data_IF_047035020172
#
_entry.id   IF_047035020172
#
_cell.length_a   1.000
_cell.length_b   1.000
_cell.length_c   1.000
_cell.angle_alpha   90.00
_cell.angle_beta   90.00
_cell.angle_gamma   90.00
#
_symmetry.space_group_name_H-M   'P 1'
#
loop_
_entity.id
_entity.type
_entity.pdbx_description
1 polymer ?
#
# COMPACT_ATOMS: atom_id res chain seq x y z
N UNK A 1 -24.10 -0.82 -16.95
CA UNK A 1 -23.03 -0.38 -17.19
C UNK A 1 -23.27 -0.10 -19.16
N UNK A 2 -22.81 0.95 -19.51
CA UNK A 2 -23.21 1.02 -21.08
C UNK A 2 -21.90 0.20 -21.75
N UNK A 3 -22.24 -0.87 -22.80
CA UNK A 3 -22.00 -1.70 -24.11
C UNK A 3 -20.82 -0.94 -24.23
N UNK A 4 -19.54 -1.98 -24.22
CA UNK A 4 -18.37 -1.79 -24.95
C UNK A 4 -18.22 -2.20 -26.05
N UNK A 5 -17.13 -1.44 -26.92
CA UNK A 5 -17.35 -1.87 -28.53
C UNK A 5 -16.15 -2.98 -28.79
N UNK A 6 -16.99 -3.81 -29.33
CA UNK A 6 -15.65 -5.36 -29.36
C UNK A 6 -14.28 -5.18 -29.66
N UNK A 7 -14.21 -3.77 -30.88
CA UNK A 7 -12.64 -3.50 -30.50
C UNK A 7 -11.98 -3.13 -29.30
N UNK A 8 -12.65 -2.50 -28.23
CA UNK A 8 -12.00 -2.08 -27.12
C UNK A 8 -11.67 -3.20 -25.96
N UNK A 9 -13.05 -4.25 -26.40
CA UNK A 9 -12.73 -5.27 -25.54
C UNK A 9 -11.53 -6.00 -26.01
N UNK A 10 -11.13 -5.97 -26.93
CA UNK A 10 -10.08 -7.05 -27.53
C UNK A 10 -8.82 -6.48 -27.29
N UNK A 11 -8.52 -5.60 -27.46
CA UNK A 11 -7.54 -4.46 -26.78
C UNK A 11 -7.38 -4.37 -26.12
N UNK A 12 -8.67 -4.27 -24.90
CA UNK A 12 -8.26 -4.61 -23.49
C UNK A 12 -7.57 -5.54 -22.96
N UNK A 13 -8.24 -7.07 -23.81
CA UNK A 13 -7.80 -8.29 -23.12
C UNK A 13 -6.18 -8.49 -23.95
N UNK A 14 -5.82 -7.97 -24.83
CA UNK A 14 -4.23 -7.83 -25.11
C UNK A 14 -3.87 -7.46 -24.22
N UNK A 15 -4.17 -6.22 -23.31
CA UNK A 15 -3.54 -5.69 -22.83
C UNK A 15 -3.29 -6.16 -21.28
N UNK A 16 -4.23 -6.78 -20.82
CA UNK A 16 -4.70 -7.64 -19.62
C UNK A 16 -3.93 -8.49 -19.75
N UNK A 17 -3.47 -9.65 -21.23
CA UNK A 17 -2.65 -10.89 -20.87
C UNK A 17 -1.41 -10.26 -21.03
N UNK A 18 -0.89 -9.18 -21.51
CA UNK A 18 0.70 -8.80 -21.21
C UNK A 18 0.75 -8.30 -19.82
N UNK A 19 0.09 -7.70 -19.31
CA UNK A 19 0.16 -7.24 -17.74
C UNK A 19 -0.02 -8.26 -16.86
N UNK A 20 -0.75 -9.22 -17.16
CA UNK A 20 -0.69 -9.86 -16.43
C UNK A 20 0.16 -11.52 -16.07
N UNK A 21 1.14 -11.47 -17.61
CA UNK A 21 2.60 -11.91 -17.89
C UNK A 21 3.68 -11.57 -17.06
N UNK A 22 3.26 -10.23 -17.05
CA UNK A 22 4.43 -9.38 -16.31
C UNK A 22 4.09 -9.35 -14.34
N UNK A 23 2.95 -9.84 -14.51
CA UNK A 23 3.24 -9.54 -12.77
C UNK A 23 4.26 -10.30 -12.23
N UNK A 24 4.47 -11.31 -11.94
CA UNK A 24 5.74 -12.19 -11.45
C UNK A 24 7.12 -11.21 -11.23
N UNK A 25 7.05 -9.89 -12.10
CA UNK A 25 8.41 -9.13 -12.17
C UNK A 25 7.78 -7.86 -10.89
N UNK A 26 6.43 -7.90 -11.36
CA UNK A 26 6.19 -6.87 -10.41
C UNK A 26 6.24 -6.87 -8.43
N UNK A 27 5.66 -8.36 -8.35
CA UNK A 27 6.73 -9.15 -6.95
C UNK A 27 7.64 -8.86 -6.69
N UNK A 28 8.88 -9.11 -7.86
CA UNK A 28 10.16 -8.85 -7.84
C UNK A 28 10.84 -7.43 -7.04
N UNK A 29 9.99 -6.60 -8.10
CA UNK A 29 10.01 -4.93 -7.27
C UNK A 29 9.62 -4.75 -6.08
N UNK A 30 7.66 -5.44 -5.83
CA UNK A 30 7.44 -5.07 -4.53
C UNK A 30 6.32 -6.02 -3.90
N UNK A 31 6.80 -7.02 -2.98
CA UNK A 31 5.77 -7.95 -2.90
C UNK A 31 4.59 -7.44 -1.84
N UNK A 32 5.01 -5.96 -1.81
CA UNK A 32 3.55 -5.14 -1.18
C UNK A 32 2.76 -4.37 -1.75
N UNK A 33 2.71 -3.83 -2.61
CA UNK A 33 2.09 -3.28 -3.87
C UNK A 33 1.72 -5.14 -4.93
N UNK A 34 0.19 -4.85 -4.64
CA UNK A 34 -0.78 -6.30 -5.17
C UNK A 34 -1.47 -5.31 -6.34
N UNK A 35 -0.66 -5.28 -7.66
CA UNK A 35 -1.07 -5.03 -8.33
C UNK A 35 -1.98 -5.96 -9.41
N UNK A 36 -2.00 -6.97 -9.05
CA UNK A 36 -3.34 -8.23 -8.89
C UNK A 36 -4.53 -6.78 -8.28
N UNK A 37 -4.49 -6.38 -7.67
CA UNK A 37 -5.96 -6.39 -6.67
C UNK A 37 -6.51 -5.06 -7.45
N UNK A 38 -5.31 -3.95 -7.80
CA UNK A 38 -5.43 -2.60 -8.48
C UNK A 38 -6.04 -2.88 -9.78
N UNK A 39 -5.27 -3.58 -10.80
CA UNK A 39 -5.22 -3.51 -12.16
C UNK A 39 -6.48 -4.41 -12.32
N UNK A 40 -7.04 -5.74 -11.79
CA UNK A 40 -8.35 -6.01 -11.99
C UNK A 40 -9.59 -5.25 -11.93
N UNK A 41 -9.83 -4.70 -11.21
CA UNK A 41 -11.02 -3.23 -10.90
C UNK A 41 -10.67 -2.94 -11.86
N UNK A 42 -9.56 -1.95 -12.62
CA UNK A 42 -9.31 -1.27 -13.74
C UNK A 42 -9.88 -1.72 -14.68
N UNK A 43 -9.38 -3.36 -15.34
CA UNK A 43 -9.82 -3.71 -16.47
C UNK A 43 -11.51 -4.19 -16.60
N UNK A 44 -11.41 -4.20 -15.42
CA UNK A 44 -13.06 -4.16 -15.32
C UNK A 44 -13.72 -3.03 -15.44
N UNK A 45 -13.58 -1.87 -14.73
CA UNK A 45 -13.98 -0.53 -15.16
C UNK A 45 -13.65 0.16 -17.05
N UNK A 46 -12.41 -0.64 -17.15
CA UNK A 46 -12.11 -0.22 -18.53
C UNK A 46 -13.05 -0.89 -19.42
N UNK A 47 -13.10 -2.24 -19.92
CA UNK A 47 -13.38 -2.60 -20.83
C UNK A 47 -14.51 -4.24 -20.07
N UNK A 48 -15.31 -3.60 -19.13
CA UNK A 48 -15.62 -4.99 -18.65
C UNK A 48 -15.50 -6.00 -18.13
N UNK A 49 -16.16 -7.36 -18.12
CA UNK A 49 -15.71 -8.62 -17.33
C UNK A 49 -14.85 -9.17 -17.81
N UNK A 50 -14.18 -9.52 -19.26
CA UNK A 50 -13.77 -10.09 -20.15
C UNK A 50 -12.28 -9.71 -20.02
N UNK A 51 -11.81 -8.59 -19.63
CA UNK A 51 -10.25 -8.12 -19.86
C UNK A 51 -10.01 -8.69 -18.29
N UNK A 52 -10.84 -8.45 -17.53
CA UNK A 52 -10.58 -8.32 -16.24
C UNK A 52 -10.22 -9.89 -15.71
N UNK A 53 -11.01 -10.96 -16.00
CA UNK A 53 -10.47 -11.98 -15.72
C UNK A 53 -9.63 -12.58 -16.94
N UNK A 54 -8.99 -12.45 -17.99
CA UNK A 54 -8.06 -12.70 -18.79
C UNK A 54 -6.77 -11.84 -18.12
N UNK A 55 -6.89 -10.84 -17.33
CA UNK A 55 -5.85 -10.32 -16.58
C UNK A 55 -5.55 -11.71 -15.30
N UNK A 56 -6.64 -11.84 -14.74
CA UNK A 56 -6.61 -12.57 -13.38
C UNK A 56 -6.19 -13.63 -13.71
N UNK A 57 -6.44 -14.75 -14.91
CA UNK A 57 -6.29 -16.14 -15.52
C UNK A 57 -4.25 -15.68 -15.85
N UNK A 58 -4.23 -14.86 -16.69
CA UNK A 58 -2.36 -14.72 -17.00
C UNK A 58 -1.31 -14.30 -16.22
N UNK A 59 -2.24 -13.72 -14.97
CA UNK A 59 -1.46 -13.07 -13.91
C UNK A 59 -1.40 -14.98 -12.52
N UNK A 60 -1.90 -15.25 -12.32
CA UNK A 60 -2.33 -16.93 -11.81
C UNK A 60 -1.85 -18.16 -12.41
N UNK A 61 -1.75 -17.99 -13.92
CA UNK A 61 -0.86 -18.49 -14.88
C UNK A 61 0.74 -18.20 -14.57
N UNK A 62 1.09 -17.31 -14.49
CA UNK A 62 2.46 -16.90 -14.88
C UNK A 62 2.97 -16.53 -13.54
N UNK A 63 2.11 -16.40 -12.37
CA UNK A 63 2.83 -16.90 -10.81
C UNK A 63 2.89 -18.67 -10.72
N UNK A 64 1.69 -19.22 -11.67
CA UNK A 64 2.36 -20.81 -11.09
C UNK A 64 3.25 -21.03 -11.79
N UNK A 65 3.78 -20.75 -12.86
CA UNK A 65 5.26 -20.52 -14.02
C UNK A 65 6.63 -20.87 -13.60
N UNK A 66 6.24 -19.12 -12.75
CA UNK A 66 7.90 -18.72 -12.02
C UNK A 66 7.69 -19.03 -10.81
N UNK A 67 7.07 -18.95 -10.38
CA UNK A 67 7.23 -19.57 -8.88
C UNK A 67 6.31 -20.72 -7.79
N UNK A 68 5.69 -21.41 -9.04
CA UNK A 68 4.87 -22.45 -8.66
C UNK A 68 3.58 -22.62 -8.23
N UNK A 69 2.97 -23.32 -7.83
CA UNK A 69 1.78 -23.85 -7.29
C UNK A 69 1.07 -23.15 -6.06
N UNK A 70 2.00 -22.98 -5.51
CA UNK A 70 1.89 -22.98 -3.88
C UNK A 70 1.71 -20.65 -4.09
N UNK A 71 2.72 -20.09 -5.05
CA UNK A 71 2.46 -18.70 -4.76
C UNK A 71 1.25 -18.28 -5.99
N UNK A 72 0.74 -19.24 -6.60
CA UNK A 72 -0.74 -18.98 -7.65
C UNK A 72 -1.47 -19.11 -6.56
N UNK A 73 -1.65 -20.03 -5.57
CA UNK A 73 -3.09 -20.18 -4.16
C UNK A 73 -2.57 -19.14 -3.32
N UNK A 74 -1.55 -18.63 -3.56
CA UNK A 74 -1.15 -17.15 -2.42
C UNK A 74 -1.89 -16.32 -2.99
N UNK A 75 -1.76 -15.88 -4.51
CA UNK A 75 -2.05 -15.18 -5.19
C UNK A 75 -3.43 -14.78 -5.54
N UNK A 76 -4.53 -16.13 -5.25
CA UNK A 76 -5.72 -16.27 -5.43
C UNK A 76 -6.22 -15.12 -3.75
N UNK A 77 -5.60 -15.57 -2.63
CA UNK A 77 -6.25 -14.89 -1.54
C UNK A 77 -5.50 -13.45 -1.95
N UNK A 78 -4.45 -13.01 -1.86
CA UNK A 78 -3.93 -11.74 -2.04
C UNK A 78 -4.79 -11.20 -3.28
N UNK A 79 -4.90 -11.45 -4.46
CA UNK A 79 -5.34 -10.68 -5.16
C UNK A 79 -6.72 -11.06 -5.88
N UNK A 80 -7.15 -11.90 -6.15
CA UNK A 80 -8.42 -12.79 -6.93
C UNK A 80 -9.34 -12.39 -5.89
N UNK A 81 -9.70 -12.32 -4.49
CA UNK A 81 -10.33 -12.51 -3.29
C UNK A 81 -10.83 -10.73 -2.92
N UNK A 82 -9.64 -9.93 -2.61
CA UNK A 82 -9.91 -8.70 -2.90
C UNK A 82 -10.39 -7.64 -3.82
N UNK A 83 -9.71 -8.06 -5.04
CA UNK A 83 -10.40 -7.69 -6.54
C UNK A 83 -11.95 -7.70 -6.39
N UNK A 84 -12.52 -9.46 -6.41
CA UNK A 84 -13.85 -9.73 -6.66
C UNK A 84 -14.63 -8.84 -5.92
N UNK A 85 -14.66 -8.42 -4.11
CA UNK A 85 -15.15 -7.80 -3.20
C UNK A 85 -15.46 -6.32 -3.78
N UNK A 86 -14.27 -6.01 -4.58
CA UNK A 86 -14.44 -4.49 -4.95
C UNK A 86 -15.04 -4.56 -6.33
N UNK A 87 -15.13 -5.42 -7.24
CA UNK A 87 -15.80 -5.38 -8.63
C UNK A 87 -17.30 -5.89 -7.90
N UNK A 88 -17.87 -6.63 -7.28
CA UNK A 88 -19.13 -7.44 -6.46
C UNK A 88 -19.70 -5.64 -6.34
N UNK A 89 -18.87 -5.03 -5.64
CA UNK A 89 -19.57 -3.54 -5.10
C UNK A 89 -19.76 -2.55 -5.90
N UNK A 90 -18.63 -2.82 -6.50
CA UNK A 90 -19.26 -1.56 -7.88
C UNK A 90 -20.26 -1.78 -8.98
N UNK A 91 -20.46 -3.69 -8.99
CA UNK A 91 -22.09 -3.84 -9.84
C UNK A 91 -22.83 -3.57 -8.89
N UNK A 92 -22.77 -3.94 -7.94
CA UNK A 92 -23.78 -3.15 -6.28
C UNK A 92 -24.44 -1.95 -6.58
N UNK A 93 -23.73 -1.36 -7.07
CA UNK A 93 -22.90 0.46 -6.89
C UNK A 93 -23.48 0.86 -5.54
N UNK A 94 -22.61 0.17 -4.81
CA UNK A 94 -22.33 0.55 -3.37
C UNK A 94 -21.96 2.03 -2.95
N UNK A 95 -22.50 3.07 -1.71
CA UNK A 95 -21.56 4.14 -1.57
C UNK A 95 -20.09 4.03 -1.87
N UNK A 96 -19.24 5.45 -2.34
CA UNK A 96 -18.01 5.20 -2.39
C UNK A 96 -17.16 4.55 -1.53
N UNK A 97 -17.37 5.46 -0.32
CA UNK A 97 -16.46 5.24 0.56
C UNK A 97 -16.90 4.13 1.36
N UNK A 98 -18.30 2.98 1.32
CA UNK A 98 -18.51 2.08 1.42
C UNK A 98 -17.34 0.93 1.01
N UNK A 99 -17.59 1.06 -0.86
CA UNK A 99 -16.60 0.79 -1.61
C UNK A 99 -15.53 0.94 -0.85
N UNK A 100 -15.16 1.72 -0.74
CA UNK A 100 -13.67 2.21 -0.05
C UNK A 100 -12.93 1.55 1.18
N UNK A 101 -13.88 1.32 2.29
CA UNK A 101 -13.37 0.31 3.16
C UNK A 101 -13.65 -0.91 3.30
N UNK A 102 -14.48 -1.10 2.39
CA UNK A 102 -14.78 -2.80 2.40
C UNK A 102 -13.56 -2.92 0.93
N UNK A 103 -12.93 -2.21 0.65
CA UNK A 103 -11.70 -2.53 -0.21
C UNK A 103 -10.01 -2.65 0.30
N UNK A 104 -10.10 -1.50 1.14
CA UNK A 104 -8.98 -1.15 2.57
C UNK A 104 -9.20 -2.91 3.50
N UNK A 105 -10.38 -3.09 3.81
CA UNK A 105 -10.46 -4.56 4.81
C UNK A 105 -10.39 -5.55 3.80
N UNK A 106 -10.68 -5.87 2.97
CA UNK A 106 -10.56 -7.31 2.46
C UNK A 106 -8.79 -7.30 1.47
N UNK A 107 -8.27 -6.27 1.61
CA UNK A 107 -6.97 -6.48 1.29
C UNK A 107 -6.05 -6.77 2.65
N UNK A 108 -6.44 -5.79 3.48
CA UNK A 108 -5.80 -5.94 4.92
C UNK A 108 -6.24 -7.53 5.56
N UNK A 109 -7.87 -8.07 5.52
CA UNK A 109 -7.92 -9.56 5.78
C UNK A 109 -7.55 -10.38 5.00
N UNK A 110 -7.07 -10.46 3.60
CA UNK A 110 -6.54 -11.16 2.90
C UNK A 110 -4.89 -11.17 3.01
N UNK A 111 -4.02 -10.05 3.88
CA UNK A 111 -2.76 -10.12 3.86
C UNK A 111 -2.50 -10.64 5.41
N UNK A 112 -3.46 -10.72 6.02
CA UNK A 112 -4.07 -11.17 7.53
C UNK A 112 -3.87 -13.30 7.29
N UNK A 113 -4.51 -13.44 6.46
CA UNK A 113 -4.86 -14.46 6.40
C UNK A 113 -3.94 -15.22 5.62
N UNK A 114 -2.81 -14.77 4.70
CA UNK A 114 -1.92 -15.31 4.13
C UNK A 114 -1.21 -15.18 5.06
N UNK A 115 -0.50 -14.38 6.27
CA UNK A 115 0.14 -14.80 7.93
C UNK A 115 0.24 -15.74 7.75
N UNK A 116 -1.40 -15.91 8.44
CA UNK A 116 -1.35 -17.24 8.83
C UNK A 116 -1.35 -18.61 8.68
N UNK A 117 -2.14 -18.45 7.55
CA UNK A 117 -2.29 -19.96 6.92
C UNK A 117 -0.67 -20.26 6.54
N UNK A 118 0.52 -19.51 6.19
CA UNK A 118 1.54 -19.50 6.05
C UNK A 118 2.01 -20.16 7.81
N UNK A 119 1.82 -19.27 8.51
CA UNK A 119 2.33 -19.42 10.23
C UNK A 119 2.23 -21.11 10.58
N UNK A 120 0.48 -21.27 10.00
CA UNK A 120 -0.43 -22.49 10.20
C UNK A 120 0.59 -23.95 9.79
N UNK A 121 0.77 -23.37 8.47
CA UNK A 121 1.22 -24.25 7.44
C UNK A 121 2.76 -25.20 7.78
N UNK A 122 2.91 -23.94 7.91
CA UNK A 122 4.99 -24.10 8.17
C UNK A 122 5.43 -23.88 9.42
N UNK A 123 4.19 -23.78 10.24
CA UNK A 123 4.92 -23.55 11.79
C UNK A 123 6.04 -22.81 11.82
N UNK A 124 5.94 -21.88 10.85
CA UNK A 124 7.53 -20.89 10.57
C UNK A 124 6.72 -19.27 10.58
N UNK A 125 7.70 -18.46 11.18
CA UNK A 125 7.18 -16.97 10.59
C UNK A 125 7.36 -16.83 9.43
N UNK A 126 6.72 -15.73 8.46
CA UNK A 126 6.65 -15.46 7.09
C UNK A 126 8.46 -14.82 6.87
N UNK A 127 8.68 -14.18 7.95
CA UNK A 127 10.63 -13.38 7.65
C UNK A 127 11.26 -14.59 7.72
N UNK A 128 11.06 -15.81 8.35
CA UNK A 128 11.81 -16.83 8.68
C UNK A 128 11.86 -17.72 7.15
N UNK A 129 10.71 -18.04 6.16
CA UNK A 129 10.49 -18.38 5.28
C UNK A 129 11.36 -17.59 4.16
N UNK A 130 11.27 -15.84 4.40
CA UNK A 130 11.37 -15.02 3.24
C UNK A 130 13.03 -15.25 3.53
N UNK A 131 13.64 -15.06 4.86
CA UNK A 131 15.43 -15.14 5.24
C UNK A 131 15.67 -16.65 4.31
N UNK A 132 15.32 -17.49 4.67
CA UNK A 132 15.75 -18.87 4.13
C UNK A 132 15.48 -18.51 2.60
N UNK A 133 14.67 -18.33 1.83
CA UNK A 133 14.96 -18.13 0.03
C UNK A 133 15.84 -17.01 -0.06
N UNK A 134 16.13 -15.79 0.81
CA UNK A 134 17.32 -15.08 0.28
C UNK A 134 18.47 -15.84 0.47
N UNK A 135 18.91 -16.78 1.58
CA UNK A 135 20.05 -17.18 1.98
C UNK A 135 20.26 -18.08 0.75
N UNK A 136 19.46 -19.15 0.87
CA UNK A 136 19.48 -19.91 -0.39
C UNK A 136 19.94 -19.29 -1.47
N UNK A 137 19.29 -18.17 -2.19
CA UNK A 137 19.20 -17.26 -2.82
C UNK A 137 20.81 -16.72 -3.45
N UNK A 138 21.74 -16.08 -2.18
CA UNK A 138 22.59 -15.68 -2.09
C UNK A 138 23.86 -17.04 -2.31
N UNK A 139 23.37 -17.91 -1.96
CA UNK A 139 24.33 -19.30 -1.76
C UNK A 139 24.40 -19.39 -2.85
N UNK A 140 23.73 -19.37 -4.05
CA UNK A 140 23.51 -19.85 -5.44
C UNK A 140 24.42 -18.41 -6.47
N UNK A 141 24.57 -17.43 -5.84
CA UNK A 141 25.43 -16.11 -6.46
C UNK A 141 27.01 -16.66 -6.82
N UNK A 142 27.50 -16.45 -7.87
CA UNK A 142 28.74 -16.75 -8.17
C UNK A 142 29.56 -15.33 -7.48
N UNK A 143 30.59 -15.80 -7.28
CA UNK A 143 31.66 -15.49 -5.73
C UNK A 143 31.85 -13.61 -6.23
N UNK A 144 31.94 -12.84 -8.07
CA UNK A 144 32.15 -11.79 -8.02
C UNK A 144 31.33 -10.77 -7.82
N UNK A 145 29.56 -11.51 -7.79
CA UNK A 145 28.47 -10.89 -7.54
C UNK A 145 28.37 -10.72 -6.50
N UNK A 146 28.69 -11.33 -4.96
CA UNK A 146 28.45 -11.46 -3.98
C UNK A 146 29.29 -10.07 -3.67
N UNK A 147 30.91 -10.14 -4.26
CA UNK A 147 31.57 -8.95 -3.98
C UNK A 147 31.11 -7.37 -4.38
N UNK A 148 30.78 -7.63 -5.47
CA UNK A 148 29.62 -6.30 -6.04
C UNK A 148 28.55 -6.00 -5.27
N UNK A 149 27.77 -7.07 -4.97
CA UNK A 149 26.87 -6.99 -4.10
C UNK A 149 27.04 -6.13 -2.31
N UNK A 150 28.60 -6.55 -1.65
CA UNK A 150 28.75 -6.09 -0.60
C UNK A 150 29.24 -4.67 -1.09
N UNK A 151 30.21 -4.45 -1.76
CA UNK A 151 30.34 -3.14 -2.31
C UNK A 151 29.54 -2.21 -2.30
N UNK A 152 28.72 -2.29 -3.34
CA UNK A 152 27.13 -1.49 -3.03
C UNK A 152 26.57 -1.07 -1.88
N UNK A 153 26.58 -2.08 -0.71
CA UNK A 153 26.11 -2.24 0.33
C UNK A 153 26.74 -1.10 1.42
N UNK A 154 28.40 -1.27 0.71
CA UNK A 154 29.29 -0.49 1.80
C UNK A 154 28.90 1.17 1.35
N UNK A 155 29.04 1.48 0.12
CA UNK A 155 28.67 2.45 -0.51
C UNK A 155 27.34 3.49 -0.37
N UNK A 156 26.60 2.56 -0.24
CA UNK A 156 25.01 2.95 0.42
C UNK A 156 25.03 3.08 1.80
N UNK A 157 25.93 3.04 2.63
CA UNK A 157 26.09 3.28 4.34
C UNK A 157 25.41 1.98 4.92
N UNK A 158 24.83 0.75 4.14
CA UNK A 158 24.17 -0.19 4.39
C UNK A 158 25.53 -1.23 5.63
N UNK A 159 26.78 -0.59 5.17
CA UNK A 159 27.74 -1.53 6.12
C UNK A 159 28.14 -0.51 7.27
N UNK A 160 29.05 -0.51 8.23
CA UNK A 160 29.51 0.74 9.25
C UNK A 160 30.68 0.73 8.66
N UNK A 161 31.29 2.06 8.90
CA UNK A 161 32.12 2.62 7.98
C UNK A 161 33.64 1.74 8.31
N UNK A 162 34.07 1.07 9.15
CA UNK A 162 35.33 -0.06 9.29
C UNK A 162 34.56 -1.31 8.37
N UNK A 163 33.62 -1.95 8.48
CA UNK A 163 33.42 -3.10 7.33
C UNK A 163 33.13 -2.60 6.35
N UNK A 164 32.59 -1.45 5.91
CA UNK A 164 32.63 -0.93 4.68
C UNK A 164 33.50 -0.67 4.00
N UNK A 165 34.95 -0.28 4.71
CA UNK A 165 36.16 0.13 4.64
C UNK A 165 36.90 -1.08 3.69
N UNK A 166 37.05 -2.02 4.88
CA UNK A 166 37.08 -3.65 4.73
C UNK A 166 36.95 -4.05 3.26
N UNK A 167 35.47 -3.65 2.85
CA UNK A 167 34.91 -4.56 1.84
C UNK A 167 35.29 -3.33 0.99
N UNK A 168 35.76 -2.23 0.52
CA UNK A 168 35.38 -1.98 -0.53
C UNK A 168 37.31 -1.91 -0.69
N UNK A 169 38.23 -2.22 0.32
CA UNK A 169 39.86 -2.07 -0.10
C UNK A 169 39.80 -3.47 -0.76
N UNK A 170 39.13 -4.76 -0.89
CA UNK A 170 38.72 -5.92 -1.52
C UNK A 170 39.29 -6.75 -1.30
N UNK A 171 39.87 -6.41 0.13
CA UNK A 171 40.72 -7.56 1.44
C UNK A 171 40.22 -8.82 1.11
N UNK A 172 38.41 -9.08 1.07
CA UNK A 172 37.83 -10.00 1.73
C UNK A 172 38.01 -11.12 0.83
N UNK A 173 38.15 -12.21 1.50
CA UNK A 173 38.26 -13.47 0.37
C UNK A 173 37.01 -14.18 -0.17
N UNK A 174 36.69 -14.56 -0.75
CA UNK A 174 35.10 -14.70 -1.26
C UNK A 174 34.24 -16.08 0.02
N UNK A 175 34.94 -16.50 0.61
CA UNK A 175 33.84 -17.37 1.40
C UNK A 175 33.97 -16.26 2.79
N UNK A 176 35.32 -15.46 2.88
CA UNK A 176 34.85 -13.72 3.87
C UNK A 176 33.34 -13.20 3.71
N UNK A 177 33.19 -13.24 2.02
CA UNK A 177 32.23 -12.00 1.44
C UNK A 177 31.38 -13.08 1.86
N UNK A 178 30.91 -14.38 1.20
CA UNK A 178 29.65 -14.80 1.26
C UNK A 178 29.80 -14.64 2.91
N UNK A 179 29.87 -14.92 3.90
CA UNK A 179 29.42 -14.88 5.44
C UNK A 179 29.31 -13.68 6.01
N UNK A 180 29.82 -12.40 5.20
CA UNK A 180 29.41 -11.08 5.06
C UNK A 180 27.92 -11.18 5.14
N UNK A 181 27.87 -11.17 3.32
CA UNK A 181 26.58 -11.18 2.97
C UNK A 181 25.22 -12.02 3.95
N UNK A 182 26.04 -13.54 4.93
CA UNK A 182 24.75 -13.72 5.13
C UNK A 182 24.53 -12.87 6.98
N UNK A 183 25.43 -12.21 7.39
CA UNK A 183 25.33 -11.62 7.99
C UNK A 183 24.62 -10.04 8.40
N UNK A 184 24.26 -9.69 6.97
CA UNK A 184 23.59 -8.82 6.36
C UNK A 184 22.59 -9.33 6.15
N UNK A 185 22.26 -10.56 5.61
CA UNK A 185 21.05 -10.92 5.64
C UNK A 185 20.45 -11.47 7.01
N UNK A 186 21.05 -11.83 8.15
CA UNK A 186 20.42 -11.73 9.39
C UNK A 186 19.81 -10.63 9.93
N UNK A 187 20.56 -9.77 10.03
CA UNK A 187 20.42 -8.09 10.00
C UNK A 187 18.91 -7.41 9.71
N UNK A 188 18.95 -8.04 8.59
CA UNK A 188 18.35 -7.92 7.40
C UNK A 188 16.54 -8.66 7.92
N UNK A 189 16.83 -9.65 8.14
CA UNK A 189 15.53 -10.87 9.10
C UNK A 189 15.09 -9.88 10.27
N UNK A 190 16.34 -9.14 11.30
CA UNK A 190 15.61 -8.65 12.53
C UNK A 190 14.61 -7.83 12.04
N UNK A 191 15.05 -6.59 11.59
CA UNK A 191 14.98 -5.66 10.52
C UNK A 191 13.51 -6.22 9.99
N UNK A 192 13.02 -7.05 9.53
CA UNK A 192 12.02 -7.61 8.70
C UNK A 192 10.58 -7.85 9.83
N UNK A 193 11.48 -8.43 10.79
CA UNK A 193 10.17 -8.96 11.74
C UNK A 193 9.98 -7.46 12.54
N UNK A 194 10.64 -6.51 12.90
CA UNK A 194 10.07 -5.06 13.16
C UNK A 194 9.58 -4.73 12.43
N UNK A 195 9.71 -4.29 11.22
CA UNK A 195 8.89 -3.58 10.04
C UNK A 195 7.93 -4.75 9.03
N UNK A 196 7.62 -5.72 8.87
CA UNK A 196 7.30 -6.32 8.33
C UNK A 196 5.61 -5.61 8.52
N UNK A 197 5.10 -6.12 10.14
CA UNK A 197 3.68 -5.48 9.87
C UNK A 197 3.06 -4.34 9.86
N UNK A 198 4.11 -3.08 9.88
CA UNK A 198 4.03 -2.12 9.09
C UNK A 198 4.23 -1.97 7.35
N UNK A 199 4.72 -2.45 6.48
CA UNK A 199 4.97 -2.64 5.22
C UNK A 199 3.25 -3.21 5.17
N UNK A 200 2.94 -5.02 5.26
CA UNK A 200 1.70 -4.99 5.20
C UNK A 200 0.60 -4.09 5.50
N UNK A 201 0.34 -3.13 7.12
CA UNK A 201 -0.60 -2.88 6.98
C UNK A 201 -0.36 -1.23 5.87
N UNK A 202 0.31 -0.60 5.76
CA UNK A 202 0.29 0.77 4.61
C UNK A 202 0.42 -0.05 3.69
N UNK A 203 0.38 -1.48 3.06
CA UNK A 203 0.83 -1.74 1.87
C UNK A 203 -0.74 -1.91 1.30
N UNK A 204 -1.29 -2.64 2.33
CA UNK A 204 -3.06 -3.02 2.24
C UNK A 204 -3.84 -1.94 2.26
N UNK A 205 -3.31 -0.83 2.96
CA UNK A 205 -4.17 0.41 3.26
C UNK A 205 -4.00 1.30 1.55
N UNK A 206 -3.09 1.45 1.22
CA UNK A 206 -2.75 2.11 -0.05
C UNK A 206 -3.14 1.03 -1.17
N UNK A 207 -3.52 0.12 -1.41
CA UNK A 207 -3.97 -1.12 -2.50
C UNK A 207 -5.41 -1.04 -2.49
N UNK A 208 -5.74 -1.23 -1.50
CA UNK A 208 -7.27 -0.92 -0.82
C UNK A 208 -8.01 0.45 -1.70
N UNK A 209 -7.12 1.49 -1.44
CA UNK A 209 -7.45 2.81 -1.61
C UNK A 209 -7.67 2.64 -3.00
N UNK A 210 -5.97 2.44 -3.82
CA UNK A 210 -5.90 2.46 -5.50
C UNK A 210 -6.89 1.80 -6.00
N UNK A 211 -7.38 0.58 -5.75
CA UNK A 211 -8.33 -0.25 -5.99
C UNK A 211 -9.72 -0.40 -6.15
N UNK A 212 -10.28 1.41 -5.42
CA UNK A 212 -11.66 1.83 -5.44
C UNK A 212 -11.28 3.01 -6.39
N UNK A 213 -10.09 3.99 -6.06
CA UNK A 213 -10.03 4.81 -6.74
C UNK A 213 -10.04 5.22 -8.09
N UNK A 214 -8.83 4.26 -8.10
CA UNK A 214 -8.54 4.26 -9.94
C UNK A 214 -9.54 3.84 -10.99
N UNK A 215 -10.20 2.44 -10.84
CA UNK A 215 -11.93 2.24 -11.48
C UNK A 215 -13.02 3.05 -10.93
N UNK A 216 -13.31 3.55 -10.02
CA UNK A 216 -14.35 4.71 -9.86
C UNK A 216 -14.02 6.17 -10.66
N UNK A 217 -12.81 6.26 -10.64
CA UNK A 217 -12.92 7.55 -12.09
C UNK A 217 -12.66 7.13 -13.06
N UNK A 218 -12.91 5.45 -13.76
CA UNK A 218 -12.86 5.22 -15.20
C UNK A 218 -14.18 5.62 -15.00
N UNK A 219 -14.47 4.92 -14.08
CA UNK A 219 -16.67 4.91 -14.21
C UNK A 219 -17.19 6.33 -14.08
N UNK A 220 -16.60 7.05 -12.98
CA UNK A 220 -17.00 8.40 -13.72
C UNK A 220 -17.09 9.27 -14.76
N UNK A 221 -15.98 8.82 -15.19
CA UNK A 221 -15.76 9.59 -16.76
C UNK A 221 -16.90 8.85 -17.49
N UNK A 222 -16.94 8.26 -17.77
CA UNK A 222 -18.50 7.71 -18.44
C UNK A 222 -19.41 7.96 -18.07
N UNK A 223 -19.90 8.25 -16.87
CA UNK A 223 -21.27 8.93 -16.07
C UNK A 223 -21.76 7.35 -15.60
N UNK A 224 -21.09 6.40 -15.99
CA UNK A 224 -21.41 5.10 -15.21
C UNK A 224 -21.15 4.78 -13.63
N UNK A 225 -20.82 5.93 -12.97
CA UNK A 225 -20.68 5.88 -11.17
C UNK A 225 -20.63 7.27 -10.93
N UNK A 226 -22.03 7.50 -10.16
CA UNK A 226 -22.61 8.38 -10.18
C UNK A 226 -22.29 9.28 -8.75
N UNK A 227 -21.96 8.23 -7.73
CA UNK A 227 -21.90 8.77 -6.58
C UNK A 227 -19.94 8.79 -6.11
N UNK A 228 -19.16 8.52 -7.60
CA UNK A 228 -17.64 8.82 -7.05
C UNK A 228 -17.04 10.22 -6.63
N UNK A 229 -16.92 10.23 -5.62
CA UNK A 229 -16.10 11.29 -4.35
C UNK A 229 -14.62 11.41 -5.50
N UNK A 230 -14.58 12.42 -6.14
CA UNK A 230 -13.00 12.83 -6.19
C UNK A 230 -12.31 13.18 -5.26
N UNK A 231 -10.85 13.23 -5.21
CA UNK A 231 -10.03 12.93 -4.05
C UNK A 231 -9.94 14.23 -3.02
N UNK A 232 -10.46 15.18 -4.04
CA UNK A 232 -10.14 16.69 -3.73
C UNK A 232 -11.53 16.76 -2.54
N UNK A 233 -12.44 16.18 -2.56
CA UNK A 233 -13.93 15.81 -1.43
C UNK A 233 -13.04 14.93 -0.45
N UNK A 234 -12.03 14.27 -0.48
CA UNK A 234 -12.38 13.36 0.49
C UNK A 234 -11.57 14.12 1.64
N UNK A 235 -11.85 13.25 3.15
CA UNK A 235 -11.82 14.02 4.90
C UNK A 235 -11.89 12.86 5.41
N UNK A 236 -11.10 13.11 6.32
CA UNK A 236 -10.55 11.98 7.28
C UNK A 236 -11.97 12.04 8.59
N UNK A 237 -12.96 11.15 8.42
CA UNK A 237 -14.17 11.25 9.67
C UNK A 237 -13.43 10.91 11.22
N UNK A 238 -14.13 12.08 12.11
CA UNK A 238 -13.79 11.91 13.21
C UNK A 238 -13.38 10.84 14.11
N UNK A 239 -14.48 9.53 13.41
CA UNK A 239 -14.05 8.39 13.92
C UNK A 239 -13.01 7.56 13.81
N UNK A 240 -12.18 7.77 12.51
CA UNK A 240 -11.13 7.65 12.18
C UNK A 240 -9.75 8.23 13.11
N UNK A 241 -10.10 9.15 12.72
CA UNK A 241 -8.81 10.03 13.98
C UNK A 241 -9.20 9.78 15.24
N UNK A 242 -10.55 9.50 16.16
CA UNK A 242 -10.30 8.73 17.43
C UNK A 242 -10.30 7.81 17.69
N UNK A 243 -10.25 6.55 16.57
CA UNK A 243 -9.73 5.18 16.48
C UNK A 243 -7.89 5.13 16.16
N UNK A 244 -7.40 5.62 15.65
CA UNK A 244 -6.16 5.85 15.11
C UNK A 244 -6.00 6.22 16.55
N UNK A 245 -6.45 7.24 16.82
CA UNK A 245 -5.31 7.84 18.73
C UNK A 245 -5.34 6.77 19.82
N UNK A 246 -6.50 6.18 19.71
CA UNK A 246 -6.70 4.96 20.90
C UNK A 246 -5.93 4.09 20.48
N UNK A 247 -5.63 3.47 18.87
CA UNK A 247 -4.74 2.43 18.51
C UNK A 247 -3.45 2.69 19.17
N UNK A 248 -3.11 4.38 18.58
CA UNK A 248 -1.91 4.27 19.12
C UNK A 248 -1.36 4.74 20.54
N UNK A 249 -2.33 4.78 21.29
CA UNK A 249 -1.97 5.06 22.84
C UNK A 249 -2.15 3.78 23.21
N UNK A 250 -2.78 2.11 22.70
CA UNK A 250 -3.01 1.44 23.04
C UNK A 250 -1.36 0.71 22.73
N UNK A 251 -1.09 0.98 21.24
CA UNK A 251 0.28 0.39 20.93
C UNK A 251 1.39 0.99 21.54
N UNK A 252 1.53 2.27 22.23
CA UNK A 252 2.34 2.71 23.17
C UNK A 252 2.60 2.02 24.70
N UNK A 253 1.24 2.13 24.92
CA UNK A 253 0.93 1.07 26.54
C UNK A 253 1.31 -0.16 26.25
N UNK A 254 1.24 -0.69 24.95
CA UNK A 254 1.63 -2.17 25.24
C UNK A 254 3.47 -2.73 25.38
N UNK A 255 3.85 -1.06 24.31
CA UNK A 255 5.51 -1.04 24.00
C UNK A 255 5.72 -0.69 25.96
N UNK A 256 5.15 0.61 26.35
CA UNK A 256 5.90 0.17 27.88
C UNK A 256 6.13 -0.87 28.55
N UNK A 257 4.73 -1.90 28.22
CA UNK A 257 4.58 -3.03 29.55
C UNK A 257 5.54 -3.78 28.78
N UNK A 258 6.26 -3.34 27.37
CA UNK A 258 7.36 -4.44 27.23
C UNK A 258 7.01 -5.59 26.97
N UNK A 259 5.35 -5.92 26.37
CA UNK A 259 5.04 -6.86 25.84
C UNK A 259 5.78 -7.50 24.57
N UNK A 260 5.94 -8.59 24.48
CA UNK A 260 6.61 -9.37 23.14
C UNK A 260 5.37 -9.19 21.99
N UNK A 261 6.58 -8.60 20.66
CA UNK A 261 6.02 -8.09 19.86
C UNK A 261 5.05 -6.63 19.69
N UNK A 262 5.00 -6.13 20.70
CA UNK A 262 4.92 -4.96 21.09
C UNK A 262 5.47 -3.62 20.24
N UNK A 263 6.54 -3.46 20.08
CA UNK A 263 7.29 -2.79 19.26
C UNK A 263 6.74 -2.85 17.71
N UNK A 264 7.25 -3.94 17.34
CA UNK A 264 6.44 -4.05 15.99
C UNK A 264 4.90 -3.49 15.75
N UNK A 265 3.76 -3.61 16.71
CA UNK A 265 2.79 -3.50 16.59
C UNK A 265 2.52 -2.00 16.51
N UNK A 266 3.52 -1.19 17.44
CA UNK A 266 3.83 0.36 17.44
C UNK A 266 4.18 0.67 16.21
N UNK A 267 4.88 0.21 15.38
CA UNK A 267 5.89 0.79 13.71
C UNK A 267 4.61 0.65 13.31
N UNK A 268 3.43 -0.72 13.16
CA UNK A 268 2.38 -0.59 12.07
C UNK A 268 1.57 -0.05 12.42
N UNK A 269 0.87 0.56 13.41
CA UNK A 269 0.30 1.66 13.95
C UNK A 269 0.43 2.83 13.43
N UNK A 270 1.95 2.89 13.74
CA UNK A 270 2.44 4.92 13.11
C UNK A 270 2.33 4.55 11.71
N UNK A 271 2.45 3.47 11.44
CA UNK A 271 2.46 3.63 9.33
C UNK A 271 1.27 3.45 9.27
N UNK A 272 0.24 3.00 9.72
CA UNK A 272 -0.99 2.86 9.42
C UNK A 272 -1.37 4.47 9.19
N UNK A 273 -1.27 5.06 10.59
CA UNK A 273 -1.36 6.43 10.56
C UNK A 273 -1.05 7.67 10.01
N UNK A 274 0.40 7.10 9.33
CA UNK A 274 1.25 8.22 8.36
C UNK A 274 0.45 7.76 7.17
N UNK A 275 0.03 6.78 6.66
CA UNK A 275 -0.64 6.52 5.62
C UNK A 275 -2.03 7.20 5.07
N UNK A 276 -2.53 7.06 6.52
CA UNK A 276 -3.90 7.78 6.60
C UNK A 276 -3.97 9.26 6.04
N UNK A 277 -3.13 9.69 6.90
CA UNK A 277 -2.68 11.65 6.92
C UNK A 277 -2.10 11.70 5.59
N UNK A 278 -1.07 11.10 5.00
CA UNK A 278 -0.50 11.08 3.65
C UNK A 278 -1.76 11.32 2.75
N UNK A 279 -2.86 10.33 2.45
CA UNK A 279 -4.13 10.14 1.64
C UNK A 279 -4.83 11.85 1.97
N UNK A 280 -4.75 12.25 3.25
CA UNK A 280 -5.40 13.07 3.56
C UNK A 280 -4.65 14.90 3.01
N UNK A 281 -3.43 14.47 3.31
CA UNK A 281 -2.65 15.73 2.78
C UNK A 281 -2.69 16.02 1.63
N UNK A 282 -2.74 14.34 0.58
CA UNK A 282 -2.86 14.45 -1.10
C UNK A 282 -4.55 15.45 -1.35
N UNK A 283 -5.31 14.98 -0.61
CA UNK A 283 -6.55 15.25 -0.75
C UNK A 283 -6.84 17.18 -0.30
N UNK A 284 -6.13 17.65 0.68
CA UNK A 284 -6.22 18.47 1.00
C UNK A 284 -4.98 19.91 0.33
N UNK A 285 -4.35 19.12 -0.27
CA UNK A 285 -3.43 19.63 -1.28
C UNK A 285 -4.18 19.81 -2.90
N UNK A 286 -4.41 18.89 -3.20
CA UNK A 286 -5.64 19.36 -4.77
C UNK A 286 -6.94 20.02 -4.63
N UNK A 287 -7.40 19.62 -3.12
CA UNK A 287 -9.14 20.85 -3.01
C UNK A 287 -8.11 22.36 -3.05
N UNK A 288 -6.71 22.80 -2.57
CA UNK A 288 -6.17 23.49 -2.68
C UNK A 288 -5.76 24.29 -4.41
N UNK A 289 -5.41 23.40 -4.90
CA UNK A 289 -4.88 23.46 -6.08
C UNK A 289 -6.08 23.58 -6.99
N UNK A 290 -7.29 23.06 -6.59
CA UNK A 290 -8.29 22.86 -7.13
C UNK A 290 -9.13 24.50 -7.08
N UNK A 291 -9.18 24.84 -6.37
CA UNK A 291 -9.50 26.27 -5.59
C UNK A 291 -8.72 27.40 -6.42
N UNK A 292 -7.34 27.60 -6.81
CA UNK A 292 -6.71 27.90 -7.54
C UNK A 292 -6.91 28.15 -9.00
N UNK A 293 -7.96 27.01 -9.10
CA UNK A 293 -8.14 27.06 -10.90
C UNK A 293 -6.98 26.00 -11.79
N UNK A 294 -6.00 25.19 -10.61
CA UNK A 294 -4.80 24.80 -11.29
C UNK A 294 -5.47 23.54 -12.33
N UNK A 295 -4.76 23.34 -13.36
CA UNK A 295 -5.57 21.95 -13.83
C UNK A 295 -4.71 20.82 -13.71
N UNK A 296 -5.66 19.53 -14.13
CA UNK A 296 -5.58 18.62 -13.57
C UNK A 296 -4.06 18.16 -13.63
N UNK A 297 -3.09 17.91 -14.57
CA UNK A 297 -2.07 17.88 -14.54
C UNK A 297 -1.08 17.85 -13.95
N UNK A 298 -1.22 19.88 -13.81
CA UNK A 298 -0.25 20.66 -12.80
C UNK A 298 -0.21 20.33 -11.08
N UNK A 299 -1.41 19.40 -10.70
CA UNK A 299 -2.14 19.55 -9.81
C UNK A 299 -1.72 17.53 -9.40
N UNK A 300 -1.61 16.77 -10.56
CA UNK A 300 -1.41 15.79 -10.03
C UNK A 300 0.69 15.26 -10.07
N UNK A 301 1.51 16.61 -10.37
CA UNK A 301 2.74 16.56 -10.56
C UNK A 301 3.22 17.32 -8.98
N UNK A 302 2.33 18.39 -8.94
CA UNK A 302 2.98 18.87 -7.65
C UNK A 302 2.32 18.57 -6.55
N UNK A 303 1.89 17.15 -6.52
CA UNK A 303 1.17 16.00 -5.92
C UNK A 303 2.18 14.99 -5.29
N UNK A 304 2.30 14.40 -6.24
CA UNK A 304 3.81 13.80 -7.00
C UNK A 304 4.83 13.74 -6.56
N UNK A 305 5.34 15.12 -6.52
CA UNK A 305 6.50 15.37 -5.99
C UNK A 305 6.74 15.14 -4.67
N UNK A 306 6.25 16.24 -3.98
CA UNK A 306 6.05 15.78 -2.47
C UNK A 306 6.31 14.58 -1.42
N UNK A 307 5.29 14.16 -2.22
CA UNK A 307 4.60 12.42 -1.93
C UNK A 307 5.78 11.78 -2.43
N UNK A 308 6.88 11.42 -3.57
CA UNK A 308 8.10 10.74 -3.57
C UNK A 308 9.07 11.38 -2.38
N UNK A 309 9.08 12.84 -2.41
CA UNK A 309 10.69 13.32 -1.88
C UNK A 309 10.51 13.67 -0.36
N UNK A 310 9.24 14.13 -0.13
CA UNK A 310 9.10 14.67 1.14
C UNK A 310 7.59 14.25 1.77
N UNK A 311 7.28 12.91 1.74
CA UNK A 311 6.38 12.07 2.30
C UNK A 311 6.34 12.89 3.79
N UNK A 312 7.10 13.63 4.44
CA UNK A 312 6.52 14.11 6.32
C UNK A 312 5.81 15.10 6.00
N UNK A 313 6.25 15.88 5.10
CA UNK A 313 5.28 17.24 4.86
C UNK A 313 3.90 16.93 4.17
N UNK A 314 3.90 16.05 3.66
CA UNK A 314 2.35 15.80 2.93
C UNK A 314 1.53 15.40 4.19
N UNK A 315 2.11 14.06 4.69
CA UNK A 315 1.42 13.69 6.10
C UNK A 315 1.34 15.11 7.14
N UNK A 316 1.98 16.00 7.52
CA UNK A 316 1.46 17.15 7.94
C UNK A 316 0.82 17.89 7.89
N UNK A 317 0.67 18.12 6.49
CA UNK A 317 -0.43 18.79 5.97
C UNK A 317 -2.11 18.20 6.26
N UNK A 318 -1.72 16.68 5.93
CA UNK A 318 -2.87 15.89 6.23
C UNK A 318 -3.19 16.38 7.74
N UNK A 319 -2.61 16.32 8.45
CA UNK A 319 -3.16 16.09 9.84
C UNK A 319 -3.48 17.94 10.01
N UNK A 320 -3.13 18.70 9.58
CA UNK A 320 -3.36 20.31 9.83
C UNK A 320 -4.90 20.62 9.27
N UNK A 321 -5.11 19.63 8.12
CA UNK A 321 -6.27 19.22 7.14
C UNK A 321 -7.14 18.60 8.14
N UNK A 322 -6.96 17.79 9.39
CA UNK A 322 -8.31 16.90 9.43
C UNK A 322 -8.32 17.22 10.76
N UNK A 323 -7.19 18.40 11.41
CA UNK A 323 -7.87 19.28 12.65
C UNK A 323 -8.50 20.71 12.21
N UNK A 324 -7.89 21.25 11.55
CA UNK A 324 -8.16 22.78 11.33
C UNK A 324 -8.81 23.17 10.10
N UNK A 325 -9.09 22.06 9.13
CA UNK A 325 -9.67 22.36 7.64
C UNK A 325 -11.01 23.03 8.06
N UNK A 326 -11.62 23.23 6.64
CA UNK A 326 -13.32 23.50 6.71
C UNK A 326 -14.21 22.50 7.26
N UNK A 327 -13.64 20.80 7.52
CA UNK A 327 -14.45 20.15 7.75
C UNK A 327 -13.63 19.65 8.93
N UNK A 328 -12.56 20.33 9.73
CA UNK A 328 -11.78 19.92 10.58
C UNK A 328 -12.30 19.41 11.75
N UNK A 329 -12.12 19.34 12.76
CA UNK A 329 -12.53 18.60 13.72
C UNK A 329 -12.45 19.98 14.40
N UNK A 330 -11.46 20.66 15.08
CA UNK A 330 -11.15 21.67 16.08
C UNK A 330 -11.99 22.77 15.10
N UNK A 331 -11.93 22.73 14.30
CA UNK A 331 -12.93 24.32 13.43
C UNK A 331 -14.71 23.95 13.36
N UNK A 332 -15.01 22.65 13.08
CA UNK A 332 -16.05 22.18 13.52
C UNK A 332 -16.92 22.40 14.83
N UNK A 333 -16.20 22.02 16.05
CA UNK A 333 -16.64 22.58 17.09
C UNK A 333 -16.31 23.87 17.23
N UNK A 334 -15.75 24.44 16.99
CA UNK A 334 -15.30 25.83 17.25
C UNK A 334 -16.71 26.80 17.01
N UNK A 335 -16.87 25.93 15.17
CA UNK A 335 -18.78 26.46 14.58
C UNK A 335 -19.41 26.65 15.29
N UNK A 336 -19.40 24.71 15.54
CA UNK A 336 -20.44 24.60 16.73
C UNK A 336 -20.82 25.03 17.88
N UNK A 337 -20.01 25.78 18.77
CA UNK A 337 -20.32 26.84 19.62
C UNK A 337 -20.22 28.08 19.39
N UNK A 338 -20.27 28.92 18.42
CA UNK A 338 -19.93 29.81 17.87
C UNK A 338 -21.72 30.09 17.35
N UNK A 339 -22.03 29.18 16.77
CA UNK A 339 -23.39 29.04 16.18
C UNK A 339 -24.81 28.85 17.24
N UNK A 340 -24.06 28.07 18.72
CA UNK A 340 -24.45 27.81 19.96
C UNK A 340 -24.88 29.34 20.68
N UNK A 341 -23.68 30.15 21.06
CA UNK A 341 -23.62 31.41 21.54
C UNK A 341 -24.67 32.73 20.74
N UNK A 342 -24.74 32.02 19.36
CA UNK A 342 -25.37 33.22 18.23
C UNK A 342 -27.18 33.06 18.40
N UNK A 343 -27.47 31.85 18.74
CA UNK A 343 -28.72 31.35 19.40
C UNK A 343 -29.21 31.70 20.54
N UNK A 344 -28.42 31.98 21.86
CA UNK A 344 -28.28 32.84 22.85
C UNK A 344 -29.18 34.07 23.05
N UNK A 345 -27.88 34.94 21.86
CA UNK A 345 -28.09 36.24 22.09
C UNK A 345 -29.15 36.67 21.35
N UNK A 346 -30.17 35.53 20.11
CA UNK A 346 -30.85 35.96 19.42
C UNK A 346 -32.37 36.09 20.62
N UNK A 347 -32.12 34.93 21.75
CA UNK A 347 -33.47 34.87 22.27
C UNK A 347 -33.61 35.95 23.47
N UNK A 348 -32.80 36.79 23.40
CA UNK A 348 -32.81 37.77 24.82
C UNK A 348 -33.40 39.02 24.08
#
# INVERSE_FOLDING_TARGET
MKTHSPGKVIGACVVALIAGLLQPFGLAFSVLCVFGTILTPVFFAWAGPAPALAYLGASLCSLATMWGMAMAAAGLLLFALPAGAVIALMIRRAPYFARLRAAVGAQLASLLALVLILYAGLGRSLVDVLMEAMTAWADELPAPLVTIMLQQFALTGALDAESGSVVLSGALTAEQSLAALHEILVQTGEALRLTLPAMLVSSGIITGILATALPGKICARRGDDPEYVPVSGWHVPVRLTLGALVALVTAYALNWAQVNGAESVLIAVLRGVQVIYMVAGVAALSRRFKEMGRSTGFRVVMIGLPLLFVPTLVMVIGVCSALFGRQGHISGYIRKKAGERDKEDDDL
#
